data_IF_219547891179
#
_entry.id   IF_219547891179
#
_cell.length_a   1.000
_cell.length_b   1.000
_cell.length_c   1.000
_cell.angle_alpha   90.00
_cell.angle_beta   90.00
_cell.angle_gamma   90.00
#
_symmetry.space_group_name_H-M   'P 1'
#
loop_
_entity.id
_entity.type
_entity.pdbx_description
1 polymer ?
#
# COMPACT_ATOMS: atom_id res chain seq x y z
N UNK A 1 5.29 -16.72 -27.61
CA UNK A 1 5.56 -16.99 -26.21
C UNK A 1 5.96 -15.38 -25.78
N UNK A 2 4.64 -14.43 -24.84
CA UNK A 2 5.67 -12.97 -24.54
C UNK A 2 4.88 -13.43 -23.22
N UNK A 3 5.36 -13.93 -21.92
CA UNK A 3 5.38 -14.10 -20.32
C UNK A 3 4.82 -12.36 -20.23
N UNK A 4 3.30 -12.20 -19.87
CA UNK A 4 2.87 -11.05 -19.55
C UNK A 4 3.71 -11.11 -17.90
N UNK A 5 5.07 -10.72 -17.76
CA UNK A 5 5.02 -10.37 -16.15
C UNK A 5 4.38 -9.25 -16.00
N UNK A 6 2.98 -9.45 -15.42
CA UNK A 6 2.21 -8.61 -14.81
C UNK A 6 2.69 -7.79 -13.31
N UNK A 7 3.53 -6.61 -13.68
CA UNK A 7 4.09 -6.06 -12.73
C UNK A 7 2.46 -5.31 -12.06
N UNK A 8 2.41 -5.51 -10.53
CA UNK A 8 0.86 -5.40 -10.12
C UNK A 8 1.75 -3.80 -8.94
N UNK A 9 1.04 -3.14 -9.15
CA UNK A 9 1.07 -1.68 -8.57
C UNK A 9 -0.18 -1.17 -7.28
N UNK A 10 0.30 -0.85 -6.47
CA UNK A 10 -0.82 -0.15 -5.47
C UNK A 10 -0.05 1.09 -5.28
N UNK A 11 -1.33 1.93 -4.99
CA UNK A 11 -1.25 3.55 -4.03
C UNK A 11 -1.11 3.50 -2.47
N UNK A 12 -0.36 3.60 -1.67
CA UNK A 12 -0.17 3.91 -0.04
C UNK A 12 -0.31 4.60 0.00
N UNK A 13 -1.30 5.41 1.23
CA UNK A 13 -1.80 6.49 1.44
C UNK A 13 -1.47 6.20 3.01
N UNK A 14 -0.66 6.59 4.00
CA UNK A 14 -1.06 7.05 5.05
C UNK A 14 -1.29 7.99 5.31
N UNK A 15 -2.18 8.06 6.76
CA UNK A 15 -3.25 9.02 7.26
C UNK A 15 -1.76 10.11 8.27
N UNK A 16 -0.89 9.84 8.33
CA UNK A 16 -0.07 11.08 8.97
C UNK A 16 1.35 10.75 8.22
N UNK A 17 1.26 12.08 7.45
CA UNK A 17 2.82 12.37 6.51
C UNK A 17 3.84 11.96 7.14
N UNK A 18 4.27 12.21 8.48
CA UNK A 18 5.37 11.87 9.43
C UNK A 18 5.91 10.67 8.98
N UNK A 19 4.48 9.64 8.92
CA UNK A 19 4.88 7.85 8.58
C UNK A 19 5.51 7.45 7.65
N UNK A 20 5.25 8.43 5.87
CA UNK A 20 5.54 8.33 4.97
C UNK A 20 6.51 7.61 5.07
N UNK A 21 7.52 8.08 5.52
CA UNK A 21 9.19 7.76 5.15
C UNK A 21 9.74 6.80 6.25
N UNK A 22 9.01 6.54 7.21
CA UNK A 22 9.28 5.17 7.79
C UNK A 22 8.56 4.15 6.98
N UNK A 23 7.25 4.14 6.15
CA UNK A 23 6.86 2.82 5.73
C UNK A 23 7.56 2.68 4.43
N UNK A 24 7.74 4.05 3.76
CA UNK A 24 8.76 3.45 2.37
C UNK A 24 9.65 2.64 2.75
N UNK A 25 10.68 3.11 4.25
CA UNK A 25 11.79 2.00 4.31
C UNK A 25 11.19 0.67 4.87
N UNK A 26 10.15 0.38 5.53
CA UNK A 26 9.44 -1.14 5.98
C UNK A 26 9.33 -1.91 4.41
N UNK A 27 8.43 -0.93 3.62
CA UNK A 27 8.11 -1.58 2.68
C UNK A 27 9.45 -2.07 1.68
N UNK A 28 10.34 -0.87 1.32
CA UNK A 28 11.87 -1.22 0.62
C UNK A 28 12.76 -2.42 1.39
N UNK A 29 11.98 -2.64 1.64
CA UNK A 29 12.65 -4.11 2.79
C UNK A 29 12.65 -5.27 1.90
N UNK A 30 11.78 -5.59 1.27
CA UNK A 30 10.48 -6.64 0.50
C UNK A 30 11.36 -6.58 -0.89
N UNK A 31 12.30 -8.03 -1.05
CA UNK A 31 12.64 -8.40 -2.27
C UNK A 31 11.79 -8.00 -3.62
N UNK A 32 12.06 -7.91 -4.20
CA UNK A 32 11.44 -7.52 -6.05
C UNK A 32 10.07 -6.47 -5.84
N UNK A 33 10.39 -5.81 -4.73
CA UNK A 33 9.41 -4.52 -4.58
C UNK A 33 9.92 -3.25 -4.77
N UNK A 34 9.94 -2.12 -5.53
CA UNK A 34 10.01 -1.29 -5.70
C UNK A 34 9.16 -0.39 -4.76
N UNK A 35 9.58 0.90 -4.31
CA UNK A 35 8.55 1.58 -3.47
C UNK A 35 9.19 3.21 -3.86
N UNK A 36 8.33 3.83 -4.53
CA UNK A 36 8.51 5.29 -5.34
C UNK A 36 7.75 6.12 -4.34
N UNK A 37 8.37 7.16 -3.80
CA UNK A 37 7.33 8.65 -2.99
C UNK A 37 6.65 9.37 -4.40
N UNK A 38 5.53 9.49 -4.60
CA UNK A 38 4.92 10.41 -5.71
C UNK A 38 4.03 11.67 -5.23
N UNK A 39 3.74 12.82 -5.56
CA UNK A 39 2.86 13.49 -5.56
C UNK A 39 1.26 12.53 -5.54
N UNK A 40 0.83 13.16 -4.11
CA UNK A 40 -0.74 13.13 -4.45
C UNK A 40 -1.37 13.55 -5.11
N UNK A 41 -2.77 13.28 -5.32
CA UNK A 41 -3.75 13.38 -6.92
C UNK A 41 -4.66 14.24 -5.56
N UNK A 42 -5.03 15.79 -5.89
CA UNK A 42 -6.11 16.00 -4.79
C UNK A 42 -7.59 15.71 -5.81
N UNK A 43 -8.22 15.65 -4.75
CA UNK A 43 -9.41 14.80 -5.41
C UNK A 43 -11.08 16.54 -5.53
N UNK A 44 -11.82 15.98 -6.53
CA UNK A 44 -12.60 17.30 -6.68
C UNK A 44 -12.85 18.36 -5.34
N UNK A 45 -12.47 19.70 -5.28
CA UNK A 45 -13.24 20.10 -4.20
C UNK A 45 -11.93 20.45 -2.94
N UNK A 46 -10.98 19.78 -3.22
CA UNK A 46 -9.72 19.82 -2.63
C UNK A 46 -8.66 20.11 -2.76
N UNK A 47 -8.13 20.79 -1.70
CA UNK A 47 -6.62 21.78 -2.13
C UNK A 47 -5.50 21.08 -1.21
N UNK A 48 -4.73 20.68 -2.63
CA UNK A 48 -3.68 19.85 -2.14
C UNK A 48 -4.05 18.70 -2.05
N UNK A 49 -2.74 18.08 -1.84
CA UNK A 49 -2.58 16.12 -1.82
C UNK A 49 -1.32 16.22 -1.22
N UNK A 50 -1.31 15.38 -0.21
CA UNK A 50 0.17 14.75 0.85
C UNK A 50 0.48 14.08 -0.47
N UNK A 51 2.27 13.56 -0.34
CA UNK A 51 2.81 12.54 -1.15
C UNK A 51 2.34 10.91 -0.40
N UNK A 52 2.43 9.90 -1.81
CA UNK A 52 2.12 8.79 -1.36
C UNK A 52 2.98 7.97 -1.60
N UNK A 53 3.01 6.44 -1.72
CA UNK A 53 4.19 5.50 -2.20
C UNK A 53 3.48 4.74 -3.00
N UNK A 54 3.60 4.63 -4.32
CA UNK A 54 3.80 3.87 -5.27
C UNK A 54 4.63 2.37 -5.09
N UNK A 55 4.12 1.82 -4.84
CA UNK A 55 4.45 0.56 -4.57
C UNK A 55 4.54 -0.39 -6.25
N UNK A 56 5.23 -0.95 -6.89
CA UNK A 56 5.64 -1.97 -7.87
C UNK A 56 5.63 -3.06 -7.51
N UNK A 57 5.24 -4.58 -7.80
CA UNK A 57 5.86 -5.62 -7.16
C UNK A 57 6.00 -6.69 -8.55
N UNK A 58 7.14 -7.29 -8.65
CA UNK A 58 7.64 -7.83 -9.61
C UNK A 58 6.36 -9.27 -9.76
N UNK A 59 5.18 -9.41 -8.81
CA UNK A 59 4.06 -10.47 -9.37
C UNK A 59 3.17 -10.13 -8.46
N UNK A 60 1.84 -10.42 -8.29
CA UNK A 60 0.84 -10.44 -7.34
C UNK A 60 0.68 -10.95 -5.64
N UNK A 61 1.38 -12.23 -6.06
CA UNK A 61 2.15 -12.78 -5.09
C UNK A 61 3.47 -11.77 -4.15
N UNK A 62 4.44 -11.41 -4.68
CA UNK A 62 5.16 -9.99 -3.98
C UNK A 62 4.01 -9.53 -3.27
N UNK A 63 3.48 -8.82 -4.08
CA UNK A 63 2.41 -7.92 -3.84
C UNK A 63 1.63 -8.35 -2.19
N UNK A 64 0.94 -9.38 -2.15
CA UNK A 64 0.38 -9.64 -1.25
C UNK A 64 1.16 -9.92 -0.08
N UNK A 65 2.48 -10.71 -0.06
CA UNK A 65 3.54 -10.20 0.94
C UNK A 65 3.59 -8.99 1.53
N UNK A 66 3.96 -8.12 0.50
CA UNK A 66 4.16 -6.64 1.02
C UNK A 66 2.92 -6.85 1.99
N UNK A 67 1.60 -6.74 1.38
CA UNK A 67 0.90 -5.71 2.19
C UNK A 67 0.59 -6.37 3.59
N UNK A 68 0.68 -8.09 3.74
CA UNK A 68 1.00 -8.96 4.91
C UNK A 68 1.64 -7.91 5.81
N UNK A 69 2.56 -7.10 5.52
CA UNK A 69 3.64 -6.88 6.23
C UNK A 69 2.79 -5.24 6.97
N UNK A 70 1.60 -4.75 6.26
CA UNK A 70 1.18 -3.39 7.06
C UNK A 70 0.88 -3.78 8.54
N UNK A 71 -0.04 -5.02 8.42
CA UNK A 71 -0.46 -4.84 10.34
C UNK A 71 0.55 -4.63 10.63
N UNK A 72 1.90 -4.92 10.57
CA UNK A 72 3.02 -4.97 11.76
C UNK A 72 3.47 -3.61 11.61
N UNK A 73 3.35 -2.93 10.54
CA UNK A 73 3.80 -1.65 10.57
C UNK A 73 2.92 -0.91 11.70
N UNK A 74 1.47 -0.67 11.37
CA UNK A 74 0.72 -0.57 12.08
C UNK A 74 0.53 -0.30 13.40
N UNK A 75 0.93 -1.81 13.96
CA UNK A 75 0.83 -1.84 15.62
C UNK A 75 2.12 -1.41 16.16
N UNK A 76 3.44 -1.26 15.33
CA UNK A 76 4.42 -0.67 15.89
C UNK A 76 4.31 0.79 16.40
N UNK A 77 3.38 1.26 15.68
CA UNK A 77 3.48 2.66 15.92
C UNK A 77 2.23 2.84 17.22
N UNK A 78 2.63 4.04 18.12
CA UNK A 78 1.77 4.38 19.58
C UNK A 78 0.78 4.83 18.70
N UNK A 79 0.41 6.06 17.62
CA UNK A 79 -0.32 6.26 17.08
C UNK A 79 -1.21 5.49 16.54
N UNK A 80 -2.73 6.01 16.34
CA UNK A 80 -3.40 5.16 15.34
C UNK A 80 -3.26 5.68 14.09
N UNK A 81 -1.96 5.35 13.29
CA UNK A 81 -1.96 5.50 12.12
C UNK A 81 -2.60 4.20 11.51
N UNK A 82 -3.40 4.69 10.08
CA UNK A 82 -4.25 4.66 9.26
C UNK A 82 -3.55 4.14 8.02
N UNK A 83 -3.49 3.18 7.00
CA UNK A 83 -3.40 2.78 5.79
C UNK A 83 -4.20 2.78 4.72
N UNK A 84 -3.68 3.20 3.41
CA UNK A 84 -4.88 2.90 2.66
C UNK A 84 -4.26 2.95 1.56
N UNK A 85 -4.82 1.79 0.36
CA UNK A 85 -4.47 1.05 -0.35
C UNK A 85 -5.28 1.10 -1.36
N UNK A 86 -4.75 1.35 -2.82
CA UNK A 86 -5.61 1.92 -4.11
C UNK A 86 -5.34 1.05 -5.04
N UNK A 87 -5.80 0.52 -5.78
CA UNK A 87 -5.54 -0.35 -7.58
C UNK A 87 -6.82 0.01 -7.78
N UNK A 88 -6.78 0.82 -9.24
CA UNK A 88 -7.58 1.27 -10.29
C UNK A 88 -8.97 1.76 -9.22
N UNK A 89 -9.93 1.41 -9.36
CA UNK A 89 -11.49 1.59 -8.31
C UNK A 89 -11.24 1.03 -7.02
N UNK A 90 -10.75 -0.02 -6.65
CA UNK A 90 -10.73 -0.79 -5.53
C UNK A 90 -9.53 0.39 -4.24
N UNK A 91 -9.95 0.03 -3.02
CA UNK A 91 -9.92 1.49 -1.89
C UNK A 91 -10.09 0.62 -0.85
N UNK A 92 -9.00 -0.14 0.25
CA UNK A 92 -8.91 -0.58 1.05
C UNK A 92 -8.26 -0.03 2.26
N UNK A 93 -9.02 0.30 3.42
CA UNK A 93 -8.06 0.94 4.54
C UNK A 93 -7.99 0.01 5.94
N UNK A 94 -6.58 0.18 5.83
CA UNK A 94 -6.32 -0.83 6.96
C UNK A 94 -6.15 -0.01 8.01
N UNK A 95 -6.48 -0.47 9.31
CA UNK A 95 -6.32 0.09 10.79
C UNK A 95 -5.55 -0.48 11.74
N UNK A 96 -5.47 -0.43 12.95
CA UNK A 96 -5.17 -1.71 14.10
C UNK A 96 -6.00 -2.48 14.19
N UNK A 97 -7.65 -2.08 13.94
CA UNK A 97 -8.61 -2.96 14.66
C UNK A 97 -9.11 -3.74 13.87
N UNK A 98 -9.30 -3.72 12.49
CA UNK A 98 -9.72 -4.15 11.09
C UNK A 98 -7.93 -4.83 10.72
N UNK A 99 -7.06 -5.01 11.02
CA UNK A 99 -5.86 -5.74 10.36
C UNK A 99 -5.94 -6.84 9.94
N UNK A 100 -6.45 -7.99 10.65
CA UNK A 100 -6.48 -9.34 10.79
C UNK A 100 -7.67 -9.56 9.62
N UNK A 101 -8.33 -8.88 9.50
CA UNK A 101 -9.48 -9.16 8.67
C UNK A 101 -9.19 -8.41 7.05
N UNK A 102 -8.03 -7.34 7.29
CA UNK A 102 -7.41 -7.05 6.02
C UNK A 102 -6.82 -7.68 5.48
N UNK A 103 -6.14 -8.55 5.44
CA UNK A 103 -5.65 -9.99 4.69
C UNK A 103 -6.32 -10.22 3.58
N UNK A 104 -7.89 -10.85 4.54
CA UNK A 104 -9.00 -11.18 3.41
C UNK A 104 -9.35 -10.32 2.33
N UNK A 105 -9.44 -8.86 2.67
CA UNK A 105 -9.53 -7.77 1.61
C UNK A 105 -8.05 -7.75 0.63
N UNK A 106 -7.34 -7.76 1.10
CA UNK A 106 -5.82 -6.83 0.04
C UNK A 106 -5.95 -8.68 -0.63
N UNK A 107 -6.23 -9.85 -0.12
CA UNK A 107 -6.63 -11.01 -1.34
C UNK A 107 -7.32 -10.57 -2.52
N UNK A 108 -8.55 -10.31 -2.12
CA UNK A 108 -9.74 -9.69 -3.43
C UNK A 108 -9.16 -8.58 -4.20
N UNK A 109 -8.42 -7.51 -3.44
CA UNK A 109 -7.98 -6.35 -3.77
C UNK A 109 -6.77 -6.85 -5.08
N UNK A 110 -5.80 -7.99 -5.06
CA UNK A 110 -5.32 -8.50 -6.10
C UNK A 110 -5.71 -9.68 -6.84
N UNK A 111 -6.72 -10.27 -6.74
CA UNK A 111 -7.62 -11.75 -7.04
C UNK A 111 -8.01 -11.53 -8.50
N UNK A 112 -7.48 -10.66 -9.53
CA UNK A 112 -7.88 -10.12 -10.56
C UNK A 112 -6.16 -10.02 -11.74
N UNK A 113 -5.46 -11.01 -11.09
CA UNK A 113 -3.85 -11.04 -12.34
C UNK A 113 -3.88 -12.08 -12.59
#
# INVERSE_FOLDING_TARGET
MRGKNASCSVDVVVSDPAELRSLREHLGRIPGVEVTQVPGRPGAGEQGAWDLLQVLAAGGGVLAVTIKTLPEFIRSRRSNVTVTLESGDRRVTVTAENVEDAEAVVDKLLGDA
#
